data_IF_343887137932
#
_entry.id   IF_343887137932
#
_cell.length_a   1.000
_cell.length_b   1.000
_cell.length_c   1.000
_cell.angle_alpha   90.00
_cell.angle_beta   90.00
_cell.angle_gamma   90.00
#
_symmetry.space_group_name_H-M   'P 1'
#
loop_
_entity.id
_entity.type
_entity.pdbx_description
1 polymer ?
#
# COMPACT_ATOMS: atom_id res chain seq x y z
N UNK A 1 11.06 15.83 -0.87
CA UNK A 1 9.85 16.03 -1.23
C UNK A 1 9.55 14.95 0.35
N UNK A 2 8.39 15.85 0.80
CA UNK A 2 7.74 15.14 1.93
C UNK A 2 7.43 14.19 1.70
N UNK A 3 7.19 12.98 2.21
CA UNK A 3 6.52 11.27 2.16
C UNK A 3 4.87 11.88 2.23
N UNK A 4 4.09 11.41 1.76
CA UNK A 4 2.84 11.17 2.14
C UNK A 4 2.22 10.11 3.30
N UNK A 5 1.65 11.01 4.29
CA UNK A 5 1.41 10.37 5.37
C UNK A 5 0.79 8.86 4.81
N UNK A 6 1.36 7.86 5.73
CA UNK A 6 1.18 6.29 5.86
C UNK A 6 0.18 6.09 5.78
N UNK A 7 -1.12 6.50 6.30
CA UNK A 7 -2.14 6.41 6.66
C UNK A 7 -3.13 6.15 5.23
N UNK A 8 -2.91 7.71 5.11
CA UNK A 8 -3.25 8.10 3.73
C UNK A 8 -2.92 7.86 2.65
N UNK A 9 -1.80 7.55 2.61
CA UNK A 9 -1.71 6.61 1.13
C UNK A 9 -1.95 4.78 1.16
N UNK A 10 -2.14 4.27 2.40
CA UNK A 10 -3.22 3.20 2.64
C UNK A 10 -4.33 3.13 2.64
N UNK A 11 -4.80 4.32 2.77
CA UNK A 11 -6.76 4.50 2.59
C UNK A 11 -6.28 4.63 0.72
N UNK A 12 -5.96 5.23 0.05
CA UNK A 12 -5.43 5.67 -1.24
C UNK A 12 -5.72 4.25 -1.91
N UNK A 13 -4.75 3.71 -1.37
CA UNK A 13 -4.80 2.13 -1.92
C UNK A 13 -5.91 1.39 -1.95
N UNK A 14 -6.22 1.11 -0.66
CA UNK A 14 -7.81 0.77 -0.73
C UNK A 14 -9.00 0.99 -1.30
N UNK A 15 -9.11 2.28 -1.69
CA UNK A 15 -9.69 3.05 -2.80
C UNK A 15 -9.51 2.59 -3.98
N UNK A 16 -8.16 2.64 -4.51
CA UNK A 16 -7.75 1.97 -5.49
C UNK A 16 -8.40 0.60 -6.11
N UNK A 17 -8.02 -0.10 -5.15
CA UNK A 17 -8.38 -1.50 -5.52
C UNK A 17 -9.70 -1.67 -5.16
N UNK A 18 -10.26 -0.64 -4.66
CA UNK A 18 -12.26 -0.63 -4.67
C UNK A 18 -12.77 -0.37 -6.17
N UNK A 19 -12.11 0.80 -6.56
CA UNK A 19 -12.55 1.53 -7.58
C UNK A 19 -12.07 0.48 -8.84
N UNK A 20 -11.12 0.09 -8.73
CA UNK A 20 -10.66 -1.14 -10.32
C UNK A 20 -11.78 -2.04 -10.46
N UNK A 21 -11.77 -2.34 -8.89
CA UNK A 21 -13.08 -3.50 -9.52
C UNK A 21 -14.36 -3.10 -9.59
N UNK A 22 -14.49 -1.68 -9.14
CA UNK A 22 -16.06 -1.39 -9.60
C UNK A 22 -16.06 -1.07 -11.02
N UNK A 23 -14.91 -0.56 -11.78
CA UNK A 23 -14.84 -0.25 -13.33
C UNK A 23 -15.00 -1.69 -13.67
N UNK A 24 -14.49 -2.37 -13.57
CA UNK A 24 -13.86 -4.14 -14.03
C UNK A 24 -15.56 -4.32 -13.90
N UNK A 25 -16.78 -4.04 -13.25
CA UNK A 25 -18.35 -4.63 -12.94
C UNK A 25 -19.16 -3.82 -13.37
N UNK A 26 -19.04 -2.78 -13.92
CA UNK A 26 -19.43 -1.35 -14.31
C UNK A 26 -18.62 -0.56 -15.47
N UNK A 27 -17.75 -1.40 -16.33
CA UNK A 27 -16.89 -0.80 -17.72
C UNK A 27 -17.71 0.84 -18.22
N UNK A 28 -19.31 0.66 -18.43
CA UNK A 28 -19.61 1.62 -19.09
C UNK A 28 -20.32 2.81 -18.71
N UNK A 29 -19.67 2.78 -17.29
CA UNK A 29 -19.92 3.60 -16.15
C UNK A 29 -18.48 5.03 -16.19
N UNK A 30 -19.17 6.14 -17.26
CA UNK A 30 -18.18 6.76 -17.03
C UNK A 30 -17.50 7.85 -15.69
N UNK A 31 -18.14 8.04 -14.25
CA UNK A 31 -18.18 8.76 -13.58
C UNK A 31 -16.86 7.43 -13.00
N UNK A 32 -17.36 6.11 -12.73
CA UNK A 32 -16.51 5.36 -12.28
C UNK A 32 -15.04 4.94 -12.46
N UNK A 33 -15.36 5.29 -14.05
CA UNK A 33 -13.86 5.28 -14.41
C UNK A 33 -13.15 6.68 -14.37
N UNK A 34 -13.58 7.45 -14.10
CA UNK A 34 -13.05 8.73 -14.17
C UNK A 34 -12.31 9.03 -12.79
N UNK A 35 -13.69 8.28 -11.46
CA UNK A 35 -12.80 8.40 -10.23
C UNK A 35 -11.23 7.39 -10.21
N UNK A 36 -11.44 6.31 -11.12
CA UNK A 36 -10.39 5.24 -10.85
C UNK A 36 -9.39 6.33 -11.30
N UNK A 37 -9.38 7.14 -12.64
CA UNK A 37 -8.24 7.57 -13.38
C UNK A 37 -7.91 8.61 -12.30
N UNK A 38 -8.34 9.29 -11.65
CA UNK A 38 -8.04 10.51 -10.50
C UNK A 38 -7.34 10.23 -9.60
N UNK A 39 -7.98 8.63 -9.17
CA UNK A 39 -7.00 8.08 -7.72
C UNK A 39 -6.10 7.75 -8.57
N UNK A 40 -5.40 6.48 -9.31
CA UNK A 40 -4.71 6.32 -10.28
C UNK A 40 -3.40 7.47 -10.29
N UNK A 41 -4.08 8.58 -10.92
CA UNK A 41 -3.12 9.81 -11.46
C UNK A 41 -2.36 10.54 -9.71
N UNK A 42 -3.10 10.33 -8.98
CA UNK A 42 -2.78 10.56 -7.46
C UNK A 42 -1.21 10.05 -6.49
N UNK A 43 -2.19 8.59 -6.92
CA UNK A 43 -0.79 7.82 -6.58
C UNK A 43 0.67 7.86 -7.74
N UNK A 44 0.96 7.94 -8.72
CA UNK A 44 1.74 8.16 -9.99
C UNK A 44 2.89 9.72 -9.21
N UNK A 45 1.57 10.41 -9.34
CA UNK A 45 2.57 11.93 -8.28
C UNK A 45 2.79 11.60 -7.11
N UNK A 46 2.23 10.84 -6.09
CA UNK A 46 3.06 11.06 -4.80
C UNK A 46 3.78 9.66 -4.80
N UNK A 47 4.49 8.97 -5.74
CA UNK A 47 4.97 7.99 -5.93
C UNK A 47 5.94 8.34 -6.54
N UNK A 48 6.10 9.07 -7.64
CA UNK A 48 7.04 9.82 -8.62
C UNK A 48 6.99 8.74 -9.92
N UNK A 49 6.01 7.83 -10.30
CA UNK A 49 6.19 6.91 -11.29
C UNK A 49 5.31 7.45 -12.53
N UNK A 50 5.54 7.08 -13.52
CA UNK A 50 5.07 6.77 -14.83
C UNK A 50 3.73 6.36 -14.61
N UNK A 51 3.68 5.07 -14.52
CA UNK A 51 2.21 4.36 -14.74
C UNK A 51 1.41 3.78 -12.92
N UNK A 52 0.37 3.76 -13.27
CA UNK A 52 0.07 3.81 -12.03
C UNK A 52 0.32 2.35 -11.18
N UNK A 53 0.52 0.77 -12.19
CA UNK A 53 0.95 0.03 -12.05
C UNK A 53 2.39 0.53 -10.68
N UNK A 54 3.22 0.77 -11.33
CA UNK A 54 4.56 1.06 -11.00
C UNK A 54 3.97 1.69 -9.85
N UNK A 55 3.33 2.74 -9.47
CA UNK A 55 2.83 3.72 -8.52
C UNK A 55 2.81 2.66 -7.73
N UNK A 56 1.66 1.71 -7.74
CA UNK A 56 1.08 0.66 -6.62
C UNK A 56 1.63 -0.02 -6.16
N UNK A 57 2.71 -0.29 -7.05
CA UNK A 57 4.06 -1.51 -6.86
C UNK A 57 4.82 -0.44 -5.48
N UNK A 58 5.27 0.80 -5.77
CA UNK A 58 6.06 1.29 -4.86
C UNK A 58 5.31 1.87 -3.63
N UNK A 59 3.89 2.26 -3.73
CA UNK A 59 3.66 2.15 -2.63
C UNK A 59 3.30 1.54 -1.53
N UNK A 60 2.80 0.23 -2.11
CA UNK A 60 3.11 -1.06 -1.59
C UNK A 60 4.75 -1.57 -0.79
N UNK A 61 5.79 -1.47 -1.47
CA UNK A 61 6.84 -1.94 -0.85
C UNK A 61 7.09 -0.20 -0.01
N UNK A 62 6.76 1.13 0.14
CA UNK A 62 6.83 1.99 0.89
C UNK A 62 6.03 1.87 2.34
N UNK A 63 4.91 1.41 1.89
CA UNK A 63 4.11 0.79 3.30
C UNK A 63 4.64 -0.89 4.09
N UNK A 64 5.19 -1.69 3.14
CA UNK A 64 5.88 -2.70 3.91
C UNK A 64 7.25 -2.63 4.56
N UNK A 65 8.15 -1.70 4.21
CA UNK A 65 8.95 -0.91 4.80
C UNK A 65 8.77 -0.30 5.64
N UNK A 66 7.50 0.70 5.83
CA UNK A 66 7.33 1.42 7.08
C UNK A 66 7.26 0.35 8.26
N UNK A 67 6.07 -0.76 7.40
CA UNK A 67 5.61 -1.88 8.75
C UNK A 67 6.94 -2.32 9.29
N UNK A 68 8.17 -2.84 8.73
CA UNK A 68 9.23 -3.29 9.15
C UNK A 68 9.72 -2.66 10.34
N UNK A 69 9.84 -1.39 9.46
CA UNK A 69 10.31 -0.72 10.57
C UNK A 69 9.62 -0.58 11.93
N UNK A 70 8.57 -0.47 11.41
CA UNK A 70 7.30 -0.39 13.39
C UNK A 70 7.34 -1.81 13.75
N UNK A 71 7.82 -2.55 13.28
CA UNK A 71 7.96 -3.57 14.72
C UNK A 71 9.06 -4.02 15.49
N UNK A 72 8.91 -4.29 16.36
CA UNK A 72 10.17 -4.35 17.39
C UNK A 72 10.35 -5.61 17.02
N UNK A 73 12.33 -5.89 16.71
CA UNK A 73 12.52 -7.12 16.78
C UNK A 73 12.49 -8.11 17.62
N UNK A 74 11.52 -9.03 17.16
CA UNK A 74 11.13 -10.60 18.13
C UNK A 74 12.81 -10.68 19.25
N UNK A 75 12.61 -10.47 20.35
CA UNK A 75 13.58 -11.28 20.95
C UNK A 75 13.79 -12.85 20.66
N UNK A 76 14.71 -13.05 20.65
CA UNK A 76 15.27 -14.78 20.26
C UNK A 76 14.24 -15.18 21.43
N UNK A 77 14.11 -16.14 21.37
CA UNK A 77 13.31 -17.44 22.44
C UNK A 77 14.41 -17.50 23.32
N UNK A 78 14.39 -17.92 24.37
CA UNK A 78 15.41 -17.52 25.35
C UNK A 78 15.51 -19.41 25.33
N UNK A 79 16.49 -20.06 25.35
CA UNK A 79 17.13 -21.50 24.84
C UNK A 79 16.35 -21.75 26.23
N UNK A 80 15.34 -23.65 26.06
CA UNK A 80 14.96 -24.24 27.32
C UNK A 80 16.24 -24.62 28.17
N UNK A 81 16.18 -23.86 29.03
CA UNK A 81 17.27 -24.51 30.63
C UNK A 81 17.32 -26.09 30.61
N UNK A 82 18.21 -26.36 30.46
CA UNK A 82 18.56 -28.02 31.28
C UNK A 82 18.10 -28.19 32.25
N UNK A 83 17.28 -29.62 32.30
CA UNK A 83 17.17 -29.92 33.92
C UNK A 83 18.62 -30.17 34.86
N UNK A 84 19.23 -29.54 35.17
CA UNK A 84 20.39 -30.51 36.10
C UNK A 84 20.00 -31.91 37.06
N UNK A 85 20.65 -33.25 36.68
CA UNK A 85 20.54 -33.62 37.31
C UNK A 85 21.21 -33.94 38.78
#
# INVERSE_FOLDING_TARGET
MLLPDKQTLARLLSHYRAHERAVLAQPHEPVLRRRFEDTAYTLCVLMGERTAREAVHAAERYLSRARAAARPPLAPAAPPSSPTS
#
